data_IF_716784237235
#
_entry.id   IF_716784237235
#
_cell.length_a   1.000
_cell.length_b   1.000
_cell.length_c   1.000
_cell.angle_alpha   90.00
_cell.angle_beta   90.00
_cell.angle_gamma   90.00
#
_symmetry.space_group_name_H-M   'P 1'
#
loop_
_entity.id
_entity.type
_entity.pdbx_description
1 polymer ?
#
# COMPACT_ATOMS: atom_id res chain seq x y z
N UNK A 1 16.54 8.87 0.97
CA UNK A 1 14.79 8.70 0.52
C UNK A 1 14.40 9.59 2.36
N UNK A 2 13.22 10.03 2.05
CA UNK A 2 12.26 10.64 3.44
C UNK A 2 11.65 8.83 4.02
N UNK A 3 11.76 8.18 3.50
CA UNK A 3 11.11 6.57 3.55
C UNK A 3 12.20 5.50 2.94
N UNK A 4 11.76 4.42 3.55
CA UNK A 4 13.07 3.28 3.02
C UNK A 4 12.38 2.32 3.57
N UNK A 5 12.11 1.50 2.82
CA UNK A 5 11.99 -0.20 3.67
C UNK A 5 13.25 -0.93 4.04
N UNK A 6 14.71 -0.27 4.04
CA UNK A 6 15.71 -0.75 4.74
C UNK A 6 15.98 0.42 6.23
N UNK A 7 15.17 1.43 6.62
CA UNK A 7 15.08 2.02 7.97
C UNK A 7 14.18 0.85 8.89
N UNK A 8 14.35 1.46 9.96
CA UNK A 8 13.12 0.93 10.95
C UNK A 8 12.04 1.48 10.78
N UNK A 9 11.06 1.18 11.56
CA UNK A 9 9.38 1.56 11.43
C UNK A 9 9.92 3.08 12.30
N UNK A 10 10.17 2.77 13.55
CA UNK A 10 10.65 4.35 13.88
C UNK A 10 11.58 5.41 12.88
N UNK A 11 12.48 4.69 12.69
CA UNK A 11 13.36 6.06 11.16
C UNK A 11 12.55 6.80 10.49
N UNK A 12 11.39 5.50 10.13
CA UNK A 12 10.51 5.96 8.76
C UNK A 12 9.35 6.80 9.48
N UNK A 13 8.59 6.21 10.86
CA UNK A 13 8.13 7.31 10.86
C UNK A 13 8.29 9.06 11.66
N UNK A 14 9.32 9.13 12.41
CA UNK A 14 10.08 10.38 12.37
C UNK A 14 10.32 10.93 11.28
N UNK A 15 11.34 10.87 10.07
CA UNK A 15 11.15 11.64 8.86
C UNK A 15 10.13 11.73 8.25
N UNK A 16 8.85 10.92 8.35
CA UNK A 16 7.72 11.26 7.74
C UNK A 16 6.97 12.50 8.82
N UNK A 17 7.11 12.18 9.87
CA UNK A 17 6.75 13.25 10.66
C UNK A 17 7.39 14.63 10.63
N UNK A 18 8.97 14.37 11.04
CA UNK A 18 9.20 15.65 10.37
C UNK A 18 8.73 16.57 8.58
N UNK A 19 9.15 15.72 8.23
CA UNK A 19 8.48 16.20 6.68
C UNK A 19 7.25 16.56 7.14
N UNK A 20 6.48 15.93 7.57
CA UNK A 20 5.15 17.04 7.76
C UNK A 20 4.84 17.58 8.70
N UNK A 21 6.21 18.24 9.16
CA UNK A 21 6.38 19.24 10.43
C UNK A 21 5.05 19.10 11.44
N UNK A 22 4.61 17.25 11.86
CA UNK A 22 3.83 16.85 12.85
C UNK A 22 4.45 16.19 13.50
N UNK A 23 3.75 15.48 15.21
CA UNK A 23 4.44 14.86 15.83
C UNK A 23 3.81 13.29 15.12
N UNK A 24 4.49 12.33 15.37
CA UNK A 24 4.15 10.82 15.13
C UNK A 24 2.61 10.06 15.58
N UNK A 25 2.21 10.48 16.36
CA UNK A 25 0.73 10.50 16.94
C UNK A 25 -0.18 11.23 16.14
N UNK A 26 0.14 11.66 14.96
CA UNK A 26 -0.97 12.52 14.55
C UNK A 26 -0.75 12.02 12.78
N UNK A 27 0.42 11.09 12.53
CA UNK A 27 0.38 10.10 11.56
C UNK A 27 -0.72 9.25 11.50
N UNK A 28 -1.08 8.22 10.33
CA UNK A 28 -1.63 7.61 9.88
C UNK A 28 -0.91 6.34 9.10
N UNK A 29 -0.99 5.30 9.95
CA UNK A 29 -0.43 4.17 8.89
C UNK A 29 -1.53 2.87 8.65
N UNK A 30 -1.76 2.21 7.54
CA UNK A 30 -2.42 1.29 6.90
C UNK A 30 -2.25 0.22 7.17
N UNK A 31 -2.31 -1.12 7.60
CA UNK A 31 -1.81 -2.11 6.78
C UNK A 31 -2.94 -3.36 7.38
N UNK A 32 -2.91 -4.81 7.08
CA UNK A 32 -3.60 -5.82 7.20
C UNK A 32 -3.65 -5.78 8.33
N UNK A 33 -4.76 -6.23 8.68
CA UNK A 33 -4.95 -7.20 10.14
C UNK A 33 -4.50 -8.58 9.92
N UNK A 34 -3.24 -9.00 9.95
CA UNK A 34 -2.37 -10.62 9.76
C UNK A 34 -1.76 -10.66 11.07
N UNK A 35 -1.63 -12.13 11.27
CA UNK A 35 -0.77 -12.02 12.22
C UNK A 35 0.89 -11.86 12.11
N UNK A 36 1.42 -11.99 10.51
CA UNK A 36 2.39 -11.60 10.17
C UNK A 36 2.84 -10.44 10.36
N UNK A 37 1.79 -8.82 10.30
CA UNK A 37 2.24 -7.87 10.54
C UNK A 37 1.99 -7.61 12.14
N UNK A 38 1.75 -8.55 13.08
CA UNK A 38 1.69 -8.03 14.59
C UNK A 38 3.32 -7.03 15.28
N UNK A 39 4.46 -7.35 14.86
CA UNK A 39 5.60 -6.77 15.43
C UNK A 39 5.81 -5.39 14.78
N UNK A 40 5.09 -5.09 13.58
CA UNK A 40 4.95 -4.29 12.27
C UNK A 40 4.15 -3.14 13.81
N UNK A 41 2.71 -3.87 13.74
CA UNK A 41 1.73 -2.94 14.87
C UNK A 41 2.23 -2.50 16.02
N UNK A 42 2.83 -3.55 16.89
CA UNK A 42 3.43 -3.34 17.72
C UNK A 42 4.00 -1.97 18.18
N UNK A 43 5.87 -1.90 17.21
CA UNK A 43 6.11 -0.74 17.05
C UNK A 43 5.38 0.11 16.55
N UNK A 44 4.44 0.17 15.92
CA UNK A 44 3.63 2.07 15.31
C UNK A 44 2.88 2.16 16.72
N UNK A 45 2.37 0.72 17.65
CA UNK A 45 1.65 1.70 18.68
C UNK A 45 2.83 2.11 19.79
N UNK A 46 3.65 1.85 19.84
CA UNK A 46 4.76 2.35 20.80
C UNK A 46 4.70 3.91 20.20
N UNK A 47 5.01 4.00 19.32
CA UNK A 47 5.27 5.40 18.70
C UNK A 47 4.05 6.52 18.55
N UNK A 48 2.94 5.47 19.46
CA UNK A 48 1.51 6.42 19.17
C UNK A 48 1.27 6.51 18.02
N UNK A 49 1.90 6.16 16.96
CA UNK A 49 0.95 6.17 15.47
C UNK A 49 -0.88 5.92 15.42
N UNK A 50 -1.65 6.77 15.10
CA UNK A 50 -2.78 6.27 14.50
C UNK A 50 -2.64 4.77 13.19
N UNK A 51 -3.71 4.41 13.97
CA UNK A 51 -3.39 2.45 13.19
C UNK A 51 -5.00 2.23 12.33
N UNK A 52 -5.25 2.45 10.91
CA UNK A 52 -6.02 1.63 10.75
C UNK A 52 -5.38 0.59 9.96
N UNK A 53 -6.63 -0.82 10.30
CA UNK A 53 -6.61 -1.84 10.25
C UNK A 53 -7.43 -2.47 9.39
N UNK A 54 -6.97 -3.05 8.21
CA UNK A 54 -7.78 -3.85 6.77
C UNK A 54 -8.50 -5.15 7.34
N UNK A 55 -9.57 -5.82 7.30
CA UNK A 55 -9.53 -7.18 7.12
C UNK A 55 -8.83 -7.70 5.54
N UNK A 56 -9.21 -7.11 4.56
CA UNK A 56 -8.59 -7.49 3.11
C UNK A 56 -8.83 -6.45 2.38
N UNK A 57 -7.76 -6.85 0.88
CA UNK A 57 -7.58 -5.91 0.00
C UNK A 57 -6.15 -4.86 0.24
N UNK A 58 -4.95 -5.62 -0.38
CA UNK A 58 -3.59 -4.86 0.19
C UNK A 58 -3.61 -3.61 -1.05
N UNK A 59 -4.39 -4.31 -2.21
CA UNK A 59 -4.08 -2.59 -3.16
C UNK A 59 -4.82 -1.49 -2.83
N UNK A 60 -6.05 -1.94 -2.63
CA UNK A 60 -6.95 -0.81 -1.76
C UNK A 60 -6.35 0.04 -0.46
N UNK A 61 -5.72 -0.77 0.38
CA UNK A 61 -4.87 -0.37 1.48
C UNK A 61 -3.52 0.30 0.93
N UNK A 62 -3.23 0.18 0.04
CA UNK A 62 -1.89 0.93 -0.59
C UNK A 62 -2.66 2.11 -1.35
N UNK A 63 -3.17 1.89 -2.08
CA UNK A 63 -4.07 3.42 -2.58
C UNK A 63 -4.31 4.29 -1.63
N UNK A 64 -4.84 4.06 -0.04
CA UNK A 64 -5.10 5.17 0.72
C UNK A 64 -4.17 6.08 1.12
N UNK A 65 -3.12 6.03 0.76
CA UNK A 65 -1.99 7.07 0.42
C UNK A 65 -2.18 8.46 -0.41
N UNK A 66 -2.70 7.80 -1.47
CA UNK A 66 -2.33 8.45 -2.78
C UNK A 66 -3.15 9.59 -2.83
N UNK A 67 -4.22 10.21 -1.47
CA UNK A 67 -5.02 11.39 -1.51
C UNK A 67 -5.12 11.32 -0.35
N UNK A 68 -4.86 13.12 -0.08
CA UNK A 68 -5.03 13.68 1.25
C UNK A 68 -6.47 13.30 2.18
N UNK A 69 -7.66 13.17 1.27
CA UNK A 69 -9.06 12.91 1.70
C UNK A 69 -9.25 11.26 2.57
N UNK A 70 -8.27 10.66 2.41
CA UNK A 70 -8.42 9.21 2.92
C UNK A 70 -7.27 9.26 4.20
N UNK A 71 -6.93 10.38 4.53
CA UNK A 71 -6.31 10.40 6.37
C UNK A 71 -4.94 9.63 6.42
N UNK A 72 -4.44 8.59 5.11
CA UNK A 72 -3.51 7.90 5.39
C UNK A 72 -2.29 8.62 5.10
N UNK A 73 -1.14 8.10 5.72
CA UNK A 73 0.33 8.90 5.80
C UNK A 73 1.38 7.74 5.13
N UNK A 74 1.03 6.40 5.64
CA UNK A 74 2.05 5.46 4.86
C UNK A 74 1.21 3.57 4.96
N UNK A 75 1.54 3.00 3.90
CA UNK A 75 1.06 1.73 4.14
C UNK A 75 2.41 1.05 4.25
N UNK A 76 1.77 -0.19 4.92
CA UNK A 76 3.08 -0.99 5.46
C UNK A 76 2.65 -2.92 5.66
N UNK A 77 3.20 -3.64 4.71
CA UNK A 77 2.66 -4.37 4.65
C UNK A 77 3.89 -5.20 3.95
N UNK A 78 3.63 -6.80 4.06
CA UNK A 78 3.58 -7.90 3.61
C UNK A 78 2.65 -8.78 3.06
N UNK A 79 2.45 -9.16 1.96
CA UNK A 79 1.62 -9.44 0.72
C UNK A 79 1.99 -10.40 -0.23
N UNK A 80 1.58 -10.82 -1.13
CA UNK A 80 1.31 -11.16 -2.35
C UNK A 80 2.13 -10.52 -3.41
N UNK A 81 3.22 -11.27 -4.03
CA UNK A 81 3.82 -10.28 -5.22
C UNK A 81 2.90 -9.73 -6.32
N UNK A 82 2.34 -10.79 -6.83
CA UNK A 82 1.60 -10.04 -7.58
C UNK A 82 0.66 -8.85 -7.01
N UNK A 83 0.45 -9.02 -6.23
CA UNK A 83 -0.81 -7.45 -5.38
C UNK A 83 0.32 -6.26 -5.14
N UNK A 84 1.87 -6.91 -5.06
CA UNK A 84 2.59 -5.60 -5.02
C UNK A 84 2.95 -4.87 -6.31
N UNK A 85 2.67 -5.33 -7.37
CA UNK A 85 2.44 -4.99 -8.81
C UNK A 85 1.45 -4.41 -8.91
N UNK A 86 0.58 -4.68 -8.75
CA UNK A 86 -0.58 -3.75 -9.09
C UNK A 86 -0.87 -2.56 -8.10
N UNK A 87 -0.58 -2.91 -6.91
CA UNK A 87 -0.29 -1.61 -5.83
C UNK A 87 0.33 -0.15 -6.65
N UNK A 88 1.99 -1.21 -7.37
CA UNK A 88 2.53 0.02 -7.68
C UNK A 88 2.71 0.43 -9.00
N UNK A 89 1.34 -0.28 -9.70
CA UNK A 89 0.80 0.16 -10.81
C UNK A 89 -0.32 1.36 -10.72
N UNK A 90 -0.94 1.05 -9.50
CA UNK A 90 -1.64 2.14 -9.06
C UNK A 90 -1.46 3.23 -8.55
N UNK A 91 0.04 3.37 -7.90
CA UNK A 91 0.40 4.52 -6.95
C UNK A 91 1.46 5.24 -7.84
N UNK A 92 1.98 4.64 -9.47
CA UNK A 92 2.70 5.42 -9.90
C UNK A 92 1.68 6.66 -10.84
N UNK A 93 0.26 5.51 -10.67
CA UNK A 93 -0.10 7.38 -11.13
C UNK A 93 -0.71 8.13 -10.77
N UNK A 94 -0.53 8.24 -9.11
CA UNK A 94 -0.37 8.89 -8.35
C UNK A 94 1.01 9.35 -8.00
N UNK A 95 1.88 9.86 -8.67
CA UNK A 95 3.01 10.18 -8.38
C UNK A 95 2.95 9.56 -6.74
N UNK A 96 3.25 8.44 -6.42
CA UNK A 96 3.50 7.98 -4.57
C UNK A 96 4.94 7.53 -5.06
N UNK A 97 5.38 7.21 -4.04
CA UNK A 97 6.69 6.40 -3.42
C UNK A 97 5.79 5.27 -2.75
N UNK A 98 6.89 4.05 -3.45
CA UNK A 98 6.42 2.74 -3.20
C UNK A 98 8.12 2.35 -3.52
N UNK A 99 8.52 0.79 -2.77
CA UNK A 99 9.28 -0.14 -2.45
C UNK A 99 8.75 -1.16 -2.00
N UNK A 100 9.35 -2.13 -2.63
CA UNK A 100 9.16 -3.60 -2.24
C UNK A 100 10.37 -4.44 -2.32
N UNK A 101 10.21 -5.80 -1.26
CA UNK A 101 11.20 -6.78 -1.32
C UNK A 101 10.78 -7.85 -1.28
N UNK A 102 11.10 -8.80 -2.06
CA UNK A 102 11.06 -10.35 -1.84
C UNK A 102 11.35 -10.92 -0.76
N UNK A 103 10.48 -11.20 -0.15
CA UNK A 103 11.01 -12.19 0.95
C UNK A 103 10.57 -14.05 0.82
N UNK A 104 11.61 -14.49 1.09
CA UNK A 104 12.14 -16.01 0.73
C UNK A 104 11.78 -17.28 1.87
N UNK A 105 10.94 -17.63 2.52
CA UNK A 105 10.42 -18.28 3.28
C UNK A 105 11.25 -19.96 3.14
N UNK A 106 11.62 -20.24 1.92
CA UNK A 106 11.78 -21.83 1.54
C UNK A 106 12.72 -21.49 0.52
N UNK A 107 13.52 -22.91 0.61
CA UNK A 107 14.73 -22.60 -0.40
C UNK A 107 13.61 -23.19 -1.99
N UNK A 108 12.58 -23.56 -2.24
CA UNK A 108 12.14 -23.57 -3.38
C UNK A 108 12.10 -22.56 -3.68
N UNK A 109 11.19 -21.28 -3.28
CA UNK A 109 10.95 -20.10 -3.49
C UNK A 109 12.48 -19.10 -4.14
N UNK A 110 13.42 -19.35 -3.48
CA UNK A 110 14.62 -18.95 -4.08
C UNK A 110 14.70 -19.65 -5.10
N UNK A 111 14.89 -21.01 -5.39
CA UNK A 111 15.48 -21.58 -6.97
C UNK A 111 14.72 -21.12 -7.42
N UNK A 112 12.99 -20.98 -7.45
CA UNK A 112 12.07 -20.80 -8.78
C UNK A 112 12.16 -19.53 -9.06
N UNK A 113 12.99 -18.05 -7.52
CA UNK A 113 13.17 -16.52 -8.08
C UNK A 113 14.35 -16.88 -9.06
N UNK A 114 15.53 -17.49 -8.84
CA UNK A 114 16.44 -17.37 -9.37
C UNK A 114 16.15 -18.10 -10.92
N UNK A 115 15.56 -18.93 -11.10
CA UNK A 115 15.28 -19.73 -12.60
C UNK A 115 14.21 -18.45 -13.28
N UNK A 116 13.53 -17.58 -12.46
CA UNK A 116 13.22 -16.38 -13.23
C UNK A 116 13.96 -15.19 -13.40
N UNK A 117 15.46 -15.21 -13.18
CA UNK A 117 16.45 -14.53 -13.16
C UNK A 117 16.61 -13.37 -11.91
N UNK A 118 16.18 -14.06 -11.08
CA UNK A 118 16.37 -12.64 -9.87
C UNK A 118 17.36 -13.10 -9.20
N UNK A 119 18.98 -12.53 -9.21
CA UNK A 119 20.47 -13.20 -8.57
C UNK A 119 20.39 -12.61 -6.88
N UNK A 120 19.95 -11.16 -6.99
CA UNK A 120 19.93 -10.71 -5.67
C UNK A 120 18.49 -11.01 -5.00
N UNK A 121 18.70 -11.96 -3.77
CA UNK A 121 17.90 -12.27 -2.97
C UNK A 121 16.94 -10.97 -2.10
N UNK A 122 18.38 -9.84 -1.65
CA UNK A 122 17.94 -8.61 -0.71
C UNK A 122 17.61 -7.97 -1.72
N UNK A 123 17.51 -7.94 -2.40
CA UNK A 123 17.06 -6.31 -3.59
C UNK A 123 15.89 -5.92 -3.23
N UNK A 124 15.95 -4.76 -3.38
CA UNK A 124 15.05 -3.75 -2.78
C UNK A 124 14.70 -2.81 -4.24
N UNK A 125 13.33 -3.15 -4.41
CA UNK A 125 12.62 -2.60 -5.93
C UNK A 125 12.37 -1.12 -5.62
N UNK A 126 12.60 -0.05 -6.04
CA UNK A 126 12.17 0.98 -6.35
C UNK A 126 10.89 1.17 -7.34
N UNK A 127 9.59 1.79 -7.09
CA UNK A 127 8.65 1.61 -8.44
C UNK A 127 8.93 1.83 -9.27
N UNK A 128 9.79 2.66 -9.87
CA UNK A 128 9.98 2.98 -11.53
C UNK A 128 11.01 1.70 -11.99
N UNK A 129 11.34 0.60 -11.15
CA UNK A 129 11.73 -0.63 -11.31
C UNK A 129 10.95 -1.85 -11.90
N UNK A 130 9.71 -1.90 -10.97
CA UNK A 130 8.46 -2.85 -11.19
C UNK A 130 7.64 -2.17 -12.11
N UNK A 131 7.16 -0.84 -12.58
CA UNK A 131 6.68 -0.58 -13.37
C UNK A 131 7.68 0.51 -14.45
N UNK A 132 7.43 0.08 -15.73
CA UNK A 132 8.25 0.48 -16.61
C UNK A 132 7.18 0.61 -17.92
N UNK A 133 6.91 1.63 -18.11
CA UNK A 133 6.32 2.28 -19.09
C UNK A 133 5.02 2.85 -18.93
N UNK A 134 3.61 2.96 -19.71
CA UNK A 134 2.71 3.18 -19.44
C UNK A 134 1.95 1.92 -18.95
N UNK A 135 1.08 3.00 -17.89
CA UNK A 135 0.25 1.70 -16.91
C UNK A 135 -1.24 2.29 -17.05
N UNK A 136 -2.36 1.56 -17.29
CA UNK A 136 -3.45 1.65 -16.91
C UNK A 136 -4.20 0.80 -15.80
N UNK A 137 -4.33 1.20 -14.57
CA UNK A 137 -5.20 0.82 -13.48
C UNK A 137 -6.44 0.65 -13.61
N UNK A 138 -7.08 -0.53 -13.22
CA UNK A 138 -8.81 -0.01 -13.12
C UNK A 138 -9.06 -1.29 -11.91
N UNK A 139 -9.67 -0.94 -10.70
CA UNK A 139 -10.37 -1.31 -9.89
C UNK A 139 -11.60 -1.33 -10.00
N UNK A 140 -12.66 -2.60 -9.53
CA UNK A 140 -14.28 -2.13 -9.34
C UNK A 140 -14.60 -2.36 -7.53
N UNK A 141 -15.47 -1.82 -7.00
CA UNK A 141 -15.87 -2.50 -5.93
C UNK A 141 -16.88 -3.96 -5.97
N UNK A 142 -16.11 -4.65 -5.74
CA UNK A 142 -17.06 -5.75 -5.20
C UNK A 142 -17.69 -6.04 -3.61
N UNK A 143 -17.25 -5.51 -2.77
CA UNK A 143 -17.33 -5.56 -1.14
C UNK A 143 -16.77 -3.99 -0.67
N UNK A 144 -17.48 -3.71 0.10
CA UNK A 144 -17.05 -2.26 0.95
C UNK A 144 -15.78 -2.87 1.26
N UNK A 145 -14.91 -1.80 0.85
CA UNK A 145 -13.03 -1.63 1.63
C UNK A 145 -13.56 -0.77 2.36
N UNK A 146 -13.95 -1.05 3.75
CA UNK A 146 -14.00 -0.14 4.98
C UNK A 146 -12.88 -0.81 5.60
N UNK A 147 -12.30 0.15 6.47
CA UNK A 147 -11.08 -0.46 7.74
C UNK A 147 -11.96 -0.62 8.94
N UNK A 148 -11.25 -2.43 9.28
CA UNK A 148 -12.13 -2.82 10.22
C UNK A 148 -12.24 -2.43 11.49
N UNK A 149 -10.71 -1.85 12.03
CA UNK A 149 -10.33 -0.83 12.89
C UNK A 149 -10.08 0.00 12.79
N UNK A 150 -10.72 1.02 13.39
CA UNK A 150 -9.76 3.00 12.92
C UNK A 150 -9.99 3.24 14.61
N UNK A 151 -9.10 3.66 14.85
CA UNK A 151 -9.07 5.10 16.12
C UNK A 151 -9.80 6.18 15.85
N UNK A 152 -9.65 6.20 14.18
CA UNK A 152 -10.23 7.51 13.59
C UNK A 152 -11.92 6.85 12.82
N UNK A 153 -12.72 7.35 13.06
CA UNK A 153 -13.91 7.21 12.36
C UNK A 153 -13.89 8.00 11.17
N UNK A 154 -13.31 8.51 10.40
CA UNK A 154 -13.28 9.97 9.40
C UNK A 154 -12.30 8.78 7.92
N UNK A 155 -12.32 7.69 8.14
CA UNK A 155 -11.31 7.12 6.94
C UNK A 155 -12.54 6.76 6.24
N UNK A 156 -11.94 7.16 4.97
CA UNK A 156 -13.43 6.95 3.94
C UNK A 156 -12.64 5.72 3.37
N UNK A 157 -13.49 4.99 2.36
CA UNK A 157 -13.65 4.08 1.94
C UNK A 157 -12.96 4.25 0.27
N UNK A 158 -12.01 3.43 -0.03
CA UNK A 158 -11.75 4.16 -1.61
C UNK A 158 -12.51 3.78 -2.71
N UNK A 159 -13.16 2.86 -2.53
CA UNK A 159 -14.71 1.84 -3.36
C UNK A 159 -15.79 2.13 -2.54
N UNK A 160 -17.24 1.91 -3.07
CA UNK A 160 -18.28 1.43 -2.65
C UNK A 160 -19.52 0.87 -3.39
N UNK A 161 -19.53 0.22 -2.75
CA UNK A 161 -21.20 -0.80 -3.02
C UNK A 161 -22.24 -0.60 -2.17
N UNK A 162 -23.33 -0.05 -3.40
CA UNK A 162 -24.57 -0.31 -2.76
C UNK A 162 -25.43 -0.81 -3.56
N UNK A 163 -26.25 -1.73 -2.75
CA UNK A 163 -27.58 -2.55 -2.73
C UNK A 163 -28.86 -1.66 -3.09
N UNK A 164 -29.57 -1.53 -4.03
CA UNK A 164 -30.73 -0.69 -3.80
C UNK A 164 -32.10 -1.86 -3.69
N UNK A 165 -33.19 -0.86 -3.63
CA UNK A 165 -34.27 -1.54 -3.31
C UNK A 165 -34.75 -2.94 -4.21
N UNK A 166 -34.48 -2.97 -5.14
CA UNK A 166 -34.48 -3.91 -6.27
C UNK A 166 -33.91 -5.34 -6.38
N UNK A 167 -32.46 -5.08 -5.41
CA UNK A 167 -31.13 -6.00 -5.48
C UNK A 167 -31.05 -5.88 -6.60
N UNK A 168 -30.13 -4.65 -7.15
CA UNK A 168 -29.53 -4.45 -7.89
C UNK A 168 -27.91 -3.83 -7.41
N UNK A 169 -27.15 -4.27 -7.90
CA UNK A 169 -25.59 -3.36 -7.24
C UNK A 169 -25.14 -2.31 -7.95
N UNK A 170 -24.83 -1.26 -7.22
CA UNK A 170 -24.22 -0.48 -7.91
C UNK A 170 -22.72 -0.08 -7.25
N UNK A 171 -21.71 -0.04 -8.33
CA UNK A 171 -20.40 -0.18 -8.03
C UNK A 171 -19.69 1.02 -8.17
N UNK A 172 -18.55 1.31 -7.19
CA UNK A 172 -17.72 2.14 -8.03
C UNK A 172 -16.45 1.86 -8.65
N UNK A 173 -16.04 2.02 -9.66
CA UNK A 173 -15.03 1.91 -10.56
C UNK A 173 -13.98 2.84 -10.22
N UNK A 174 -12.80 2.49 -9.87
CA UNK A 174 -11.33 3.47 -10.30
C UNK A 174 -10.95 3.40 -11.43
N UNK A 175 -10.66 3.71 -12.59
CA UNK A 175 -9.39 3.76 -13.24
C UNK A 175 -8.43 5.01 -13.37
N UNK A 176 -7.53 4.68 -13.71
CA UNK A 176 -6.37 5.95 -13.31
C UNK A 176 -5.22 5.62 -14.33
N UNK A 177 -4.67 6.46 -15.04
CA UNK A 177 -3.39 5.33 -15.78
C UNK A 177 -2.26 7.08 -15.76
N UNK A 178 -1.12 6.59 -16.30
CA UNK A 178 -0.09 7.46 -16.75
C UNK A 178 0.56 6.73 -17.77
N UNK A 179 0.45 7.68 -18.64
CA UNK A 179 1.12 7.75 -20.38
C UNK A 179 2.65 8.41 -20.36
N UNK A 180 3.60 8.33 -19.91
CA UNK A 180 4.69 8.33 -20.41
C UNK A 180 5.32 8.68 -21.98
N UNK A 181 4.81 10.19 -21.93
CA UNK A 181 4.86 10.93 -23.35
C UNK A 181 6.38 10.67 -23.42
N UNK A 182 7.18 10.01 -24.62
CA UNK A 182 8.52 10.65 -25.30
C UNK A 182 8.32 11.23 -25.45
N UNK A 183 8.74 12.81 -25.42
CA UNK A 183 9.01 14.12 -26.38
C UNK A 183 9.43 13.24 -27.26
N UNK A 184 9.04 14.02 -28.71
CA UNK A 184 9.14 13.49 -30.09
C UNK A 184 10.13 14.56 -30.56
#
# INVERSE_FOLDING_TARGET
>A
GLIDLDYTIKKNVSNLADFKNTNPSELTACLLDRPRHKKIIDELKELKVNIVLISDGDVSGALLVSKPEYKVDIFLGIGGGPEGVLAASALDCYDCHFQGRFIFDKDKDIKEARDMGITDMEKKYELSEIIKGDSIFCATAITDCLPTKSNDKDVNALNKIVKDKNNIFLTETLITCLLYTSDA
#
